data_IF_546454455436
#
_entry.id   IF_546454455436
#
_cell.length_a   1.000
_cell.length_b   1.000
_cell.length_c   1.000
_cell.angle_alpha   90.00
_cell.angle_beta   90.00
_cell.angle_gamma   90.00
#
_symmetry.space_group_name_H-M   'P 1'
#
loop_
_entity.id
_entity.type
_entity.pdbx_description
1 polymer ?
#
# COMPACT_ATOMS: atom_id res chain seq x y z
N UNK A 1 17.11 -0.91 8.55
CA UNK A 1 16.86 0.03 8.06
C UNK A 1 15.43 -0.20 7.43
N UNK A 2 14.45 0.13 8.12
CA UNK A 2 13.35 0.41 8.21
C UNK A 2 12.57 2.45 8.19
N UNK A 3 13.75 2.87 8.45
CA UNK A 3 13.92 4.95 8.56
C UNK A 3 13.62 5.32 6.97
N UNK A 4 14.31 4.28 6.28
CA UNK A 4 14.28 5.21 5.16
C UNK A 4 12.89 5.27 3.79
N UNK A 5 12.23 4.66 4.56
CA UNK A 5 10.93 4.48 3.62
C UNK A 5 10.11 6.15 4.06
N UNK A 6 10.24 6.96 2.94
CA UNK A 6 9.54 8.42 2.80
C UNK A 6 8.15 8.15 2.43
N UNK A 7 7.16 8.03 4.02
CA UNK A 7 5.61 7.89 3.54
C UNK A 7 5.18 9.05 4.35
N UNK A 8 4.47 9.62 3.85
CA UNK A 8 3.44 10.45 3.96
C UNK A 8 2.50 9.70 3.74
N UNK A 9 1.98 8.60 5.23
CA UNK A 9 1.11 7.46 5.08
C UNK A 9 -0.04 7.79 5.60
N UNK A 10 -0.81 8.15 4.12
CA UNK A 10 -2.33 8.19 3.82
C UNK A 10 -2.84 6.57 4.07
N UNK A 11 -3.44 6.02 4.95
CA UNK A 11 -4.29 4.73 4.38
C UNK A 11 -5.76 4.90 4.17
N UNK A 12 -6.20 4.20 3.43
CA UNK A 12 -7.74 3.92 3.16
C UNK A 12 -8.35 2.48 4.04
N UNK A 13 -8.79 2.89 4.94
CA UNK A 13 -9.26 1.54 5.39
C UNK A 13 -11.07 1.30 5.48
N UNK A 14 -11.41 0.39 5.41
CA UNK A 14 -12.33 -0.36 5.58
C UNK A 14 -13.82 0.67 6.58
N UNK A 15 -14.74 1.23 6.18
CA UNK A 15 -16.25 1.80 6.14
C UNK A 15 -16.40 3.27 6.35
N UNK A 16 -15.46 3.19 4.83
CA UNK A 16 -15.67 4.49 4.48
C UNK A 16 -14.62 6.09 5.43
N UNK A 17 -13.58 5.58 5.94
CA UNK A 17 -13.03 6.10 6.85
C UNK A 17 -11.28 6.22 5.99
N UNK A 18 -10.68 7.29 6.01
CA UNK A 18 -8.89 7.58 5.61
C UNK A 18 -8.46 7.82 7.05
N UNK A 19 -7.06 6.93 7.19
CA UNK A 19 -6.76 7.09 8.28
C UNK A 19 -5.40 7.35 7.83
N UNK A 20 -4.91 8.27 8.92
CA UNK A 20 -3.45 8.67 8.35
C UNK A 20 -2.33 7.68 9.24
N UNK A 21 -1.86 6.85 8.89
CA UNK A 21 -0.82 6.66 9.55
C UNK A 21 0.44 6.65 10.62
N UNK A 22 0.15 6.39 11.64
CA UNK A 22 1.60 7.24 12.07
C UNK A 22 0.23 8.30 13.40
N UNK A 23 -0.58 8.73 12.97
CA UNK A 23 -1.56 9.72 13.97
C UNK A 23 -2.76 8.83 14.02
N UNK A 24 -3.80 9.99 14.96
CA UNK A 24 -5.15 9.41 15.53
C UNK A 24 -6.12 10.08 14.60
N UNK A 25 -5.92 10.13 13.07
CA UNK A 25 -6.54 11.19 12.23
C UNK A 25 -7.69 10.06 11.55
N UNK A 26 -8.99 10.37 11.86
CA UNK A 26 -9.81 9.88 10.70
C UNK A 26 -10.60 10.67 10.23
N UNK A 27 -10.70 10.75 8.78
CA UNK A 27 -11.64 11.08 8.25
C UNK A 27 -12.47 10.40 7.44
N UNK A 28 -13.90 11.25 7.21
CA UNK A 28 -15.36 10.48 6.75
C UNK A 28 -15.26 11.01 5.21
N UNK A 29 -14.93 9.70 4.68
CA UNK A 29 -15.06 9.92 2.83
C UNK A 29 -16.53 8.81 2.12
N UNK A 30 -16.47 10.11 1.01
CA UNK A 30 -17.88 9.30 -0.06
C UNK A 30 -17.68 8.55 -0.47
N UNK A 31 -17.12 7.79 -0.06
CA UNK A 31 -16.70 6.14 -1.03
C UNK A 31 -17.53 4.77 -0.92
N UNK A 32 -17.68 4.35 -1.11
CA UNK A 32 -18.60 2.86 -0.68
C UNK A 32 -17.90 2.00 0.34
N UNK A 33 -18.71 1.15 1.21
CA UNK A 33 -17.73 0.24 1.54
C UNK A 33 -17.12 -0.48 1.18
N UNK A 34 -15.37 -0.81 1.45
CA UNK A 34 -15.22 -1.77 0.33
C UNK A 34 -13.80 -2.54 1.48
N UNK A 35 -13.82 -3.86 0.78
CA UNK A 35 -12.62 -4.37 1.91
C UNK A 35 -11.16 -4.38 1.20
N UNK A 36 -10.83 -3.17 1.36
CA UNK A 36 -9.35 -2.77 0.46
C UNK A 36 -8.73 -2.05 1.57
N UNK A 37 -7.43 -2.06 1.35
CA UNK A 37 -6.15 -1.22 2.10
C UNK A 37 -5.34 -0.22 0.98
N UNK A 38 -5.72 0.48 1.51
CA UNK A 38 -4.33 1.67 0.33
C UNK A 38 -3.44 2.02 0.97
N UNK A 39 -2.92 2.55 0.28
CA UNK A 39 -1.74 2.85 1.20
C UNK A 39 -0.58 4.08 -0.06
N UNK A 40 -0.89 5.53 0.43
CA UNK A 40 -0.17 6.61 -0.31
C UNK A 40 1.67 6.54 0.14
N UNK A 41 2.69 6.11 -0.24
CA UNK A 41 4.09 6.38 -0.04
C UNK A 41 4.29 8.22 -0.28
N UNK A 42 5.43 8.65 0.44
CA UNK A 42 6.07 9.82 -0.04
C UNK A 42 6.07 10.01 -1.94
N UNK A 43 5.81 11.22 -2.04
CA UNK A 43 5.74 11.79 -3.19
C UNK A 43 4.88 11.10 -4.81
N UNK A 44 3.68 10.32 -3.80
CA UNK A 44 2.63 10.11 -4.72
C UNK A 44 2.89 8.51 -5.33
N UNK A 45 3.48 7.70 -4.94
CA UNK A 45 3.06 6.46 -5.01
C UNK A 45 2.52 5.70 -4.28
N UNK A 46 1.65 5.16 -4.61
CA UNK A 46 0.70 4.26 -3.73
C UNK A 46 0.61 2.42 -4.19
N UNK A 47 0.44 2.02 -2.90
CA UNK A 47 0.13 0.24 -3.17
C UNK A 47 -1.36 0.27 -2.42
N UNK A 48 -2.06 -0.86 -3.00
CA UNK A 48 -3.57 -1.23 -2.40
C UNK A 48 -3.49 -2.65 -2.67
N UNK A 49 -4.17 -3.39 -1.28
CA UNK A 49 -4.26 -4.54 -1.44
C UNK A 49 -5.72 -4.15 -1.06
N UNK A 50 -5.99 -5.96 -1.85
CA UNK A 50 -7.62 -6.56 -2.01
C UNK A 50 -7.39 -8.14 -1.64
N UNK A 51 -8.47 -8.50 -0.76
CA UNK A 51 -8.54 -9.63 -0.65
C UNK A 51 -9.50 -10.44 -2.27
N UNK A 52 -9.49 -11.35 -2.90
CA UNK A 52 -9.75 -12.00 -3.76
C UNK A 52 -11.07 -12.84 -3.21
N UNK A 53 -12.37 -12.45 -3.97
CA UNK A 53 -13.62 -12.88 -3.68
C UNK A 53 -14.30 -14.50 -3.65
N UNK A 54 -13.43 -15.10 -4.41
CA UNK A 54 -13.53 -16.63 -5.13
C UNK A 54 -12.55 -17.57 -5.00
N UNK A 55 -11.21 -16.59 -4.63
CA UNK A 55 -10.10 -17.69 -4.30
C UNK A 55 -9.17 -17.48 -3.11
N UNK A 56 -7.91 -17.94 -2.17
CA UNK A 56 -7.65 -17.64 -1.09
C UNK A 56 -5.88 -16.92 -1.68
N UNK A 57 -6.37 -15.73 -2.10
CA UNK A 57 -5.50 -14.97 -2.91
C UNK A 57 -5.48 -13.48 -2.25
N UNK A 58 -4.59 -12.83 -2.07
CA UNK A 58 -4.48 -11.55 -1.65
C UNK A 58 -3.57 -10.48 -3.87
N UNK A 59 -4.49 -9.44 -3.86
CA UNK A 59 -4.37 -8.97 -4.95
C UNK A 59 -3.71 -7.42 -4.38
N UNK A 60 -2.67 -7.58 -5.34
CA UNK A 60 -1.80 -5.89 -4.77
C UNK A 60 -1.56 -5.18 -6.34
N UNK A 61 -2.14 -4.09 -6.13
CA UNK A 61 -1.68 -3.41 -6.95
C UNK A 61 -0.96 -2.25 -6.88
N UNK A 62 0.28 -1.47 -7.27
CA UNK A 62 1.23 -0.52 -7.47
C UNK A 62 0.49 0.67 -8.42
N UNK A 63 0.21 1.71 -7.94
CA UNK A 63 0.42 2.75 -8.78
C UNK A 63 2.14 3.68 -8.69
N UNK A 64 2.61 3.73 -9.75
CA UNK A 64 3.58 4.41 -9.25
C UNK A 64 3.85 5.79 -10.69
N UNK A 65 4.75 6.52 -10.53
CA UNK A 65 5.27 7.51 -11.40
C UNK A 65 6.85 7.84 -11.68
N UNK A 66 7.28 8.44 -12.98
CA UNK A 66 8.59 8.82 -13.12
C UNK A 66 8.87 9.56 -13.88
N UNK A 67 9.17 10.20 -14.58
CA UNK A 67 9.52 11.39 -15.32
C UNK A 67 9.58 10.50 -16.93
N UNK A 68 10.49 8.84 -17.03
CA UNK A 68 10.21 8.41 -17.98
C UNK A 68 9.60 7.10 -17.48
N UNK A 69 9.00 6.43 -18.31
CA UNK A 69 8.88 4.76 -18.21
C UNK A 69 9.76 3.82 -17.41
N UNK A 70 11.01 3.76 -18.80
CA UNK A 70 12.14 3.42 -17.49
C UNK A 70 12.42 3.49 -16.10
N UNK A 71 12.09 5.06 -15.52
CA UNK A 71 12.60 5.34 -14.42
C UNK A 71 11.19 4.64 -13.73
N UNK A 72 10.03 4.81 -14.27
CA UNK A 72 9.08 4.38 -13.11
C UNK A 72 8.64 2.63 -13.29
N UNK A 73 9.36 2.15 -14.15
CA UNK A 73 9.47 0.44 -14.04
C UNK A 73 10.76 0.28 -13.50
N UNK A 74 11.93 0.88 -13.27
CA UNK A 74 12.89 0.58 -12.31
C UNK A 74 12.30 0.63 -10.83
N UNK A 75 11.50 2.08 -10.31
CA UNK A 75 11.00 2.02 -9.11
C UNK A 75 9.70 1.38 -8.73
N UNK A 76 8.98 0.43 -10.14
CA UNK A 76 8.28 -0.46 -9.40
C UNK A 76 8.72 -1.28 -9.19
N UNK A 77 9.92 -2.68 -9.61
CA UNK A 77 10.65 -3.18 -9.58
C UNK A 77 11.02 -3.53 -8.08
N UNK A 78 11.59 -1.60 -7.32
CA UNK A 78 11.95 -2.01 -6.25
C UNK A 78 11.02 -1.89 -5.11
N UNK A 79 9.85 -1.07 -5.73
CA UNK A 79 9.06 -1.17 -4.52
C UNK A 79 8.10 -2.21 -4.46
N UNK A 80 8.02 -3.31 -5.37
CA UNK A 80 7.61 -4.36 -5.56
C UNK A 80 8.45 -5.58 -4.55
N UNK A 81 9.47 -5.66 -4.99
CA UNK A 81 10.24 -6.28 -4.37
C UNK A 81 10.47 -6.13 -3.04
N UNK A 82 10.43 -4.96 -2.38
CA UNK A 82 10.94 -4.27 -1.29
C UNK A 82 9.30 -4.83 -0.20
N UNK A 83 7.99 -4.65 -1.18
CA UNK A 83 7.25 -5.27 -0.62
C UNK A 83 6.90 -6.89 -0.18
N UNK A 84 7.13 -7.60 -1.16
CA UNK A 84 6.88 -9.00 -0.86
C UNK A 84 8.39 -9.45 -0.19
N UNK A 85 9.34 -8.72 0.36
CA UNK A 85 10.22 -9.31 0.88
C UNK A 85 9.17 -8.94 2.65
N UNK A 86 9.17 -7.98 2.96
CA UNK A 86 8.58 -7.61 4.17
C UNK A 86 7.37 -8.24 3.96
N UNK A 87 6.68 -8.71 3.18
CA UNK A 87 5.07 -9.11 3.60
C UNK A 87 6.12 -11.06 4.17
N UNK A 88 6.72 -11.81 2.93
CA UNK A 88 7.14 -13.05 3.59
C UNK A 88 8.04 -13.27 5.31
N UNK A 89 8.93 -11.94 5.22
CA UNK A 89 9.35 -11.96 6.72
C UNK A 89 7.95 -11.54 8.10
N UNK A 90 6.91 -11.42 7.55
CA UNK A 90 5.77 -10.67 8.03
C UNK A 90 5.19 -12.08 8.81
N UNK A 91 5.19 -12.97 7.34
CA UNK A 91 3.94 -14.08 7.18
C UNK A 91 4.92 -15.47 8.04
N UNK A 92 6.37 -15.09 8.03
CA UNK A 92 7.05 -16.40 8.82
C UNK A 92 7.70 -16.12 10.58
N UNK A 93 7.29 -14.82 10.60
CA UNK A 93 7.61 -14.10 11.94
C UNK A 93 5.75 -14.23 12.39
N UNK A 94 5.13 -14.55 11.61
CA UNK A 94 3.95 -14.74 12.83
C UNK A 94 3.41 -16.43 12.92
N UNK A 95 4.41 -17.54 12.47
CA UNK A 95 4.56 -18.83 12.72
C UNK A 95 4.93 -19.22 13.85
#
# INVERSE_FOLDING_TARGET
MLEDFPTNKEGLCEDGLKLTVGTNREEVIDLPKTNVMKYFLEDGPWVCLRPSGTEPKIKVYFGIHGETMEEAELKLKQVMNAFMENINEMINSAK
#
